data_IF_985558498063
#
_entry.id   IF_985558498063
#
_cell.length_a   1.000
_cell.length_b   1.000
_cell.length_c   1.000
_cell.angle_alpha   90.00
_cell.angle_beta   90.00
_cell.angle_gamma   90.00
#
_symmetry.space_group_name_H-M   'P 1'
#
loop_
_entity.id
_entity.type
_entity.pdbx_description
1 polymer ?
#
# COMPACT_ATOMS: atom_id res chain seq x y z
N UNK A 1 18.85 7.99 -14.16
CA UNK A 1 19.38 7.56 -12.55
C UNK A 1 19.21 6.06 -12.70
N UNK A 2 20.41 5.29 -11.94
CA UNK A 2 20.36 3.79 -11.32
C UNK A 2 19.19 3.69 -10.51
N UNK A 3 18.33 2.55 -10.70
CA UNK A 3 17.69 2.35 -9.57
C UNK A 3 18.46 1.72 -8.06
N UNK A 4 18.58 2.21 -6.58
CA UNK A 4 19.24 2.06 -5.75
C UNK A 4 18.35 0.71 -5.31
N UNK A 5 19.28 -0.47 -5.19
CA UNK A 5 18.41 -1.55 -4.36
C UNK A 5 17.81 -1.27 -3.16
N UNK A 6 17.05 -1.43 -2.44
CA UNK A 6 16.76 -1.20 -1.11
C UNK A 6 16.65 -3.11 -0.50
N UNK A 7 17.28 -3.23 0.45
CA UNK A 7 16.77 -4.61 1.06
C UNK A 7 16.21 -4.45 2.55
N UNK A 8 15.19 -5.28 2.49
CA UNK A 8 13.90 -4.97 3.50
C UNK A 8 14.01 -6.40 4.34
N UNK A 9 13.91 -6.15 5.73
CA UNK A 9 13.90 -7.52 6.14
C UNK A 9 12.17 -7.82 7.14
N UNK A 10 11.80 -8.14 6.39
CA UNK A 10 10.02 -8.59 6.74
C UNK A 10 10.15 -9.79 7.91
N UNK A 11 8.79 -9.96 8.62
CA UNK A 11 8.91 -11.11 9.74
C UNK A 11 8.60 -12.12 8.34
N UNK A 12 8.68 -13.50 8.92
CA UNK A 12 8.42 -14.54 8.02
C UNK A 12 6.90 -14.54 7.96
N UNK A 13 6.19 -14.49 8.35
CA UNK A 13 4.68 -14.56 8.54
C UNK A 13 4.05 -13.96 7.25
N UNK A 14 4.88 -12.22 7.42
CA UNK A 14 4.37 -11.39 6.77
C UNK A 14 4.85 -11.09 5.04
N UNK A 15 6.43 -12.17 5.01
CA UNK A 15 6.80 -12.17 3.96
C UNK A 15 5.92 -13.05 2.99
N UNK A 16 5.28 -14.30 3.87
CA UNK A 16 4.65 -15.05 3.30
C UNK A 16 3.39 -14.59 2.66
N UNK A 17 2.86 -13.64 3.43
CA UNK A 17 1.71 -13.33 2.58
C UNK A 17 1.45 -12.14 1.60
N UNK A 18 2.45 -11.58 1.82
CA UNK A 18 2.89 -10.87 0.47
C UNK A 18 3.46 -11.79 -0.59
N UNK A 19 4.13 -12.64 -0.53
CA UNK A 19 4.72 -13.71 -1.56
C UNK A 19 3.17 -14.18 -2.58
N UNK A 20 2.27 -14.82 -1.48
CA UNK A 20 1.09 -15.41 -1.56
C UNK A 20 0.27 -14.73 -2.54
N UNK A 21 0.33 -13.09 -1.81
CA UNK A 21 -0.71 -11.95 -2.54
C UNK A 21 0.25 -11.83 -4.33
N UNK A 22 1.33 -11.85 -3.99
CA UNK A 22 2.10 -10.94 -5.36
C UNK A 22 1.86 -12.64 -6.50
N UNK A 23 1.85 -13.82 -5.97
CA UNK A 23 1.36 -14.72 -6.98
C UNK A 23 -0.09 -14.81 -7.54
N UNK A 24 -0.77 -14.67 -6.67
CA UNK A 24 -2.48 -14.42 -6.51
C UNK A 24 -2.84 -13.37 -7.66
N UNK A 25 -2.21 -12.38 -7.79
CA UNK A 25 -2.14 -11.10 -8.39
C UNK A 25 -1.40 -11.26 -9.47
N UNK A 26 -0.61 -11.95 -10.29
CA UNK A 26 0.74 -12.07 -11.22
C UNK A 26 1.56 -10.66 -11.21
N UNK A 27 1.73 -10.28 -9.99
CA UNK A 27 3.02 -9.34 -10.28
C UNK A 27 4.35 -9.64 -9.44
N UNK A 28 5.06 -9.11 -9.74
CA UNK A 28 6.30 -9.40 -9.24
C UNK A 28 6.41 -8.64 -7.79
N UNK A 29 6.92 -9.37 -6.80
CA UNK A 29 7.16 -8.85 -5.40
C UNK A 29 7.81 -7.31 -5.51
N UNK A 30 8.79 -6.99 -6.23
CA UNK A 30 9.39 -5.87 -6.52
C UNK A 30 8.43 -4.29 -6.75
N UNK A 31 7.20 -5.28 -7.84
CA UNK A 31 6.41 -4.06 -8.37
C UNK A 31 5.31 -3.47 -6.78
N UNK A 32 4.65 -4.80 -6.34
CA UNK A 32 4.10 -4.53 -5.49
C UNK A 32 4.13 -3.34 -4.47
N UNK A 33 5.75 -3.51 -4.14
CA UNK A 33 6.15 -2.80 -2.66
C UNK A 33 6.10 -1.21 -3.71
N UNK A 34 6.27 -1.27 -5.05
CA UNK A 34 6.70 -0.13 -5.65
C UNK A 34 5.33 0.69 -5.29
N UNK A 35 4.24 -0.12 -5.80
CA UNK A 35 3.02 0.15 -5.63
C UNK A 35 2.35 0.87 -4.24
N UNK A 36 2.35 0.12 -3.27
CA UNK A 36 2.36 0.16 -2.07
C UNK A 36 2.95 1.27 -1.27
N UNK A 37 4.39 1.55 -1.43
CA UNK A 37 4.64 2.61 -1.24
C UNK A 37 4.48 4.11 -1.81
N UNK A 38 4.08 3.82 -3.05
CA UNK A 38 3.45 5.09 -3.80
C UNK A 38 2.31 5.44 -3.33
N UNK A 39 1.47 4.32 -3.06
CA UNK A 39 0.15 4.54 -2.33
C UNK A 39 -0.37 5.24 -1.13
N UNK A 40 0.95 4.87 -0.25
CA UNK A 40 1.10 5.73 1.09
C UNK A 40 1.57 6.93 0.97
N UNK A 41 2.61 7.19 -0.35
CA UNK A 41 3.00 8.82 -0.55
C UNK A 41 1.61 9.84 -0.71
N UNK A 42 0.98 9.00 -1.81
CA UNK A 42 -0.41 9.88 -2.05
C UNK A 42 -1.01 10.18 -1.10
N UNK A 43 -1.60 8.81 -0.03
CA UNK A 43 -2.46 8.40 0.97
C UNK A 43 -2.01 10.41 2.01
N UNK A 44 -0.28 9.62 2.26
CA UNK A 44 0.19 10.96 3.26
C UNK A 44 -0.01 12.16 2.40
N UNK A 45 0.26 12.47 1.33
CA UNK A 45 0.18 14.21 0.91
C UNK A 45 -1.61 14.36 0.90
N UNK A 46 -2.50 13.55 0.74
CA UNK A 46 -3.73 14.34 0.71
C UNK A 46 -4.01 14.29 2.30
N UNK A 47 -3.70 13.57 3.44
CA UNK A 47 -3.54 13.80 4.49
C UNK A 47 -3.19 14.83 5.01
N UNK A 48 -1.62 15.62 4.74
CA UNK A 48 -1.03 16.65 5.01
C UNK A 48 -2.14 18.09 4.58
N UNK A 49 -2.71 17.60 3.19
CA UNK A 49 -3.48 18.79 2.92
C UNK A 49 -4.60 19.06 3.14
N UNK A 50 -4.90 18.68 4.49
CA UNK A 50 -6.22 18.27 5.60
C UNK A 50 -7.39 17.41 4.82
N UNK A 51 -7.12 16.40 3.62
CA UNK A 51 -8.49 15.71 3.09
C UNK A 51 -8.57 14.44 4.11
N UNK A 52 -9.75 14.34 4.37
CA UNK A 52 -9.97 13.09 4.66
C UNK A 52 -10.62 11.56 4.30
N UNK A 53 -9.88 10.61 4.34
CA UNK A 53 -9.75 9.61 3.57
C UNK A 53 -11.28 8.74 4.06
N UNK A 54 -11.69 7.83 3.19
CA UNK A 54 -12.86 7.47 3.78
C UNK A 54 -12.74 6.07 2.54
N UNK A 55 -12.94 4.78 3.56
CA UNK A 55 -13.03 3.62 2.44
C UNK A 55 -14.48 3.44 2.31
N UNK A 56 -14.95 2.85 1.02
CA UNK A 56 -16.06 2.97 -0.01
C UNK A 56 -15.72 1.52 0.04
N UNK A 57 -16.94 0.58 0.25
CA UNK A 57 -17.23 -0.59 -0.94
C UNK A 57 -17.95 -0.18 -2.07
N UNK A 58 -17.24 -0.59 -2.92
CA UNK A 58 -18.27 -0.93 -4.29
C UNK A 58 -19.60 0.76 -4.50
N UNK A 59 -18.94 1.72 -4.57
CA UNK A 59 -20.13 2.51 -5.10
C UNK A 59 -20.66 2.78 -4.13
N UNK A 60 -20.70 2.68 -2.71
CA UNK A 60 -21.76 2.65 -1.73
C UNK A 60 -21.63 4.22 -0.97
N UNK A 61 -22.60 4.46 0.52
CA UNK A 61 -21.91 5.84 1.25
C UNK A 61 -20.88 5.11 2.14
N UNK A 62 -19.72 5.81 2.50
CA UNK A 62 -18.78 6.07 2.92
C UNK A 62 -18.72 5.14 4.39
N UNK A 63 -18.13 3.83 4.66
CA UNK A 63 -18.41 2.80 5.15
C UNK A 63 -17.49 3.76 7.01
N UNK A 64 -16.30 4.13 6.41
CA UNK A 64 -15.67 4.68 8.16
C UNK A 64 -14.54 5.46 7.43
N UNK A 65 -13.97 6.59 7.96
CA UNK A 65 -13.19 7.35 7.97
C UNK A 65 -12.12 6.87 8.33
N UNK A 66 -10.84 7.07 7.54
CA UNK A 66 -9.50 6.57 7.64
C UNK A 66 -8.82 7.32 8.78
N UNK A 67 -8.46 7.42 10.27
CA UNK A 67 -7.85 8.12 10.25
C UNK A 67 -6.44 7.96 10.21
N UNK A 68 -5.38 8.24 9.78
CA UNK A 68 -4.03 8.19 9.81
C UNK A 68 -3.19 9.30 10.77
N UNK A 69 -2.15 8.04 11.26
CA UNK A 69 -1.48 8.67 12.55
C UNK A 69 -0.69 9.50 12.14
#
# INVERSE_FOLDING_TARGET
>A
MAKKLMQFQLPEKVRQDIEAYSKDKDITLSELLRQSVRLYMIINEYSDMGYKLFLRKDGGEPEKEIILP
#
